data_IF_994860303951
#
_entry.id   IF_994860303951
#
_cell.length_a   1.000
_cell.length_b   1.000
_cell.length_c   1.000
_cell.angle_alpha   90.00
_cell.angle_beta   90.00
_cell.angle_gamma   90.00
#
_symmetry.space_group_name_H-M   'P 1'
#
loop_
_entity.id
_entity.type
_entity.pdbx_description
1 polymer ?
#
# COMPACT_ATOMS: atom_id res chain seq x y z
N UNK A 1 -9.45 35.92 37.00
CA UNK A 1 -9.66 35.90 35.25
C UNK A 1 -8.69 35.11 35.11
N UNK A 2 -7.36 34.79 35.71
CA UNK A 2 -6.33 33.70 35.65
C UNK A 2 -6.42 32.68 35.76
N UNK A 3 -7.66 31.97 36.39
CA UNK A 3 -7.91 30.17 36.66
C UNK A 3 -8.49 30.12 35.36
N UNK A 4 -9.15 30.54 34.96
CA UNK A 4 -9.64 29.77 33.47
C UNK A 4 -8.88 29.85 32.04
N UNK A 5 -7.95 30.53 31.91
CA UNK A 5 -6.84 30.55 30.97
C UNK A 5 -6.19 29.25 31.27
N UNK A 6 -5.98 28.81 32.52
CA UNK A 6 -4.98 27.38 32.80
C UNK A 6 -5.58 26.33 32.56
N UNK A 7 -6.97 26.33 33.43
CA UNK A 7 -7.36 25.03 32.12
C UNK A 7 -8.00 25.09 31.09
N UNK A 8 -8.23 25.61 29.94
CA UNK A 8 -8.13 25.80 28.76
C UNK A 8 -7.23 25.24 27.92
N UNK A 9 -6.07 25.46 29.17
CA UNK A 9 -4.57 25.53 27.84
C UNK A 9 -4.53 23.67 28.51
N UNK A 10 -5.00 23.07 29.62
CA UNK A 10 -4.77 21.42 30.05
C UNK A 10 -5.74 21.40 29.05
N UNK A 11 -6.73 21.44 28.76
CA UNK A 11 -7.97 20.78 28.16
C UNK A 11 -7.40 20.37 26.71
N UNK A 12 -6.55 21.28 26.32
CA UNK A 12 -6.14 21.18 25.18
C UNK A 12 -4.93 20.53 24.94
N UNK A 13 -4.20 20.45 25.77
CA UNK A 13 -2.92 19.54 25.80
C UNK A 13 -3.50 18.05 25.95
N UNK A 14 -4.25 17.87 26.69
CA UNK A 14 -4.88 16.81 26.51
C UNK A 14 -5.89 16.08 25.65
N UNK A 15 -6.38 17.34 24.68
CA UNK A 15 -6.90 17.05 23.58
C UNK A 15 -5.98 16.32 22.42
N UNK A 16 -4.75 17.17 22.33
CA UNK A 16 -3.96 17.35 21.65
C UNK A 16 -2.57 15.65 21.95
N UNK A 17 -2.98 14.98 23.01
CA UNK A 17 -2.70 14.39 23.61
C UNK A 17 -3.03 12.83 23.33
N UNK A 18 -4.56 12.88 23.27
CA UNK A 18 -5.35 11.77 22.86
C UNK A 18 -5.53 11.77 21.39
N UNK A 19 -5.33 12.79 20.74
CA UNK A 19 -5.74 12.85 19.14
C UNK A 19 -4.06 11.98 18.82
N UNK A 20 -2.76 12.19 19.17
CA UNK A 20 -1.62 11.87 19.01
C UNK A 20 -1.80 10.10 19.64
N UNK A 21 -2.13 9.65 20.38
CA UNK A 21 -1.73 8.74 20.74
C UNK A 21 -2.95 7.49 20.27
N UNK A 22 -3.99 7.94 19.62
CA UNK A 22 -4.91 7.09 18.71
C UNK A 22 -4.48 6.60 17.15
N UNK A 23 -3.49 7.57 16.43
CA UNK A 23 -2.88 7.67 15.52
C UNK A 23 -1.77 6.46 15.70
N UNK A 24 -0.95 6.62 16.69
CA UNK A 24 0.36 6.02 16.86
C UNK A 24 -0.55 4.34 17.44
N UNK A 25 -1.95 3.85 17.89
CA UNK A 25 -2.22 2.70 18.61
C UNK A 25 -2.86 2.42 16.96
N UNK A 26 -3.56 3.02 16.31
CA UNK A 26 -3.84 2.23 14.57
C UNK A 26 -2.28 1.72 13.78
N UNK A 27 -1.67 2.90 13.96
CA UNK A 27 -0.56 2.92 12.74
C UNK A 27 0.37 1.34 13.85
N UNK A 28 0.89 0.72 14.88
CA UNK A 28 1.18 -0.37 15.18
C UNK A 28 0.06 -1.48 15.21
N UNK A 29 -1.27 -1.46 15.13
CA UNK A 29 -2.33 -2.54 14.96
C UNK A 29 -2.21 -2.78 13.16
N UNK A 30 -1.93 -1.75 12.20
CA UNK A 30 -1.83 -1.97 11.12
C UNK A 30 -0.45 -2.80 10.72
N UNK A 31 0.15 -2.08 11.09
CA UNK A 31 1.55 -3.06 11.21
C UNK A 31 1.97 -4.31 11.68
N UNK A 32 0.86 -4.66 12.56
CA UNK A 32 0.98 -6.12 13.03
C UNK A 32 -0.09 -6.87 12.22
N UNK A 33 -1.05 -6.30 11.75
CA UNK A 33 -1.93 -6.71 10.51
C UNK A 33 -1.54 -7.30 9.22
N UNK A 34 -0.33 -6.36 8.95
CA UNK A 34 -0.08 -6.55 7.64
C UNK A 34 0.04 -8.25 7.04
N UNK A 35 1.50 -8.88 8.15
CA UNK A 35 1.81 -9.79 7.37
C UNK A 35 0.40 -11.21 7.20
N UNK A 36 -0.63 -11.03 7.69
CA UNK A 36 -2.21 -11.58 7.66
C UNK A 36 -2.63 -11.20 6.51
N UNK A 37 -3.12 -9.61 6.31
CA UNK A 37 -3.44 -9.19 5.17
C UNK A 37 -2.60 -9.48 3.73
N UNK A 38 -1.24 -9.45 3.58
CA UNK A 38 -0.37 -9.98 2.61
C UNK A 38 -0.40 -11.34 2.25
N UNK A 39 -0.83 -12.42 3.23
CA UNK A 39 -0.59 -13.71 3.13
C UNK A 39 -2.31 -14.07 2.30
N UNK A 40 -3.11 -13.28 2.85
CA UNK A 40 -5.02 -13.52 2.30
C UNK A 40 -4.64 -12.94 0.77
N UNK A 41 -3.92 -12.12 0.82
CA UNK A 41 -3.95 -11.43 -0.60
C UNK A 41 -3.09 -12.28 -1.24
N UNK A 42 -2.13 -12.56 -0.91
CA UNK A 42 -1.14 -13.64 -1.58
C UNK A 42 -1.83 -15.38 -2.42
N UNK A 43 -2.55 -15.30 -1.00
CA UNK A 43 -3.80 -16.72 -1.52
C UNK A 43 -4.80 -16.83 -2.52
N UNK A 44 -5.27 -15.42 -2.31
CA UNK A 44 -6.54 -15.44 -3.27
C UNK A 44 -6.26 -14.78 -4.45
N UNK A 45 -5.40 -13.91 -4.63
CA UNK A 45 -5.26 -12.80 -6.12
C UNK A 45 -3.94 -13.87 -6.85
N UNK A 46 -2.71 -14.60 -5.92
CA UNK A 46 -1.46 -15.16 -6.45
C UNK A 46 -1.82 -16.06 -8.24
N UNK A 47 -1.71 -15.46 -9.45
CA UNK A 47 -1.56 -16.53 -10.45
C UNK A 47 -0.37 -17.79 -9.76
N UNK A 48 -0.06 -18.02 -9.44
CA UNK A 48 1.06 -18.88 -8.97
C UNK A 48 1.89 -19.06 -10.39
N UNK A 49 2.22 -18.06 -11.00
CA UNK A 49 3.26 -17.74 -11.98
C UNK A 49 4.58 -18.03 -11.58
N UNK A 50 5.56 -18.68 -12.33
CA UNK A 50 6.93 -18.37 -11.83
C UNK A 50 7.47 -16.98 -12.99
N UNK A 51 8.69 -16.73 -12.31
CA UNK A 51 9.10 -15.09 -12.32
C UNK A 51 9.67 -15.61 -13.42
N UNK A 52 9.56 -14.82 -14.91
CA UNK A 52 10.53 -14.54 -15.99
C UNK A 52 10.08 -13.18 -16.85
N UNK A 53 11.44 -12.62 -16.93
CA UNK A 53 11.75 -11.63 -17.68
C UNK A 53 11.23 -11.28 -19.06
N UNK A 54 10.73 -12.44 -19.91
CA UNK A 54 10.23 -12.43 -21.07
C UNK A 54 8.84 -12.22 -21.14
N UNK A 55 8.03 -12.57 -19.64
CA UNK A 55 6.64 -12.77 -19.82
C UNK A 55 5.79 -11.57 -19.89
N UNK A 56 6.10 -10.70 -21.08
CA UNK A 56 5.23 -9.36 -21.34
C UNK A 56 3.71 -9.56 -21.21
N UNK A 57 3.15 -10.98 -21.10
CA UNK A 57 1.45 -10.93 -21.03
C UNK A 57 1.38 -12.04 -19.99
N UNK A 58 2.34 -11.53 -18.41
CA UNK A 58 1.76 -12.43 -17.48
C UNK A 58 2.04 -11.30 -16.68
N UNK A 59 1.18 -12.05 -15.26
CA UNK A 59 1.37 -11.49 -13.94
C UNK A 59 1.85 -12.22 -12.76
N UNK A 60 2.93 -11.36 -11.68
CA UNK A 60 3.77 -12.74 -11.52
C UNK A 60 3.63 -11.42 -9.91
N UNK A 61 3.17 -12.30 -8.81
CA UNK A 61 3.12 -11.61 -7.61
C UNK A 61 4.09 -12.29 -6.65
N UNK A 62 4.92 -11.73 -6.09
CA UNK A 62 5.79 -11.71 -5.23
C UNK A 62 5.62 -11.52 -3.54
N UNK A 63 5.81 -12.40 -2.67
CA UNK A 63 5.64 -11.08 -1.20
C UNK A 63 7.08 -11.50 -1.08
N UNK A 64 7.71 -10.28 -0.10
CA UNK A 64 9.12 -10.21 0.26
C UNK A 64 9.05 -9.85 2.13
N UNK A 65 10.02 -9.99 2.82
CA UNK A 65 9.70 -9.35 3.83
C UNK A 65 9.59 -9.85 5.32
N UNK A 66 9.13 -10.96 4.73
CA UNK A 66 8.28 -12.22 5.97
C UNK A 66 6.80 -11.99 5.69
N UNK A 67 6.06 -11.40 4.77
CA UNK A 67 4.81 -10.98 4.39
C UNK A 67 5.02 -9.23 4.39
N UNK A 68 5.73 -8.29 4.98
CA UNK A 68 5.50 -6.91 5.46
C UNK A 68 5.30 -6.25 3.43
N UNK A 69 6.06 -6.78 2.69
CA UNK A 69 6.33 -6.33 1.16
C UNK A 69 5.44 -7.08 -0.11
N UNK A 70 4.95 -6.53 -0.58
CA UNK A 70 3.96 -7.33 -2.01
C UNK A 70 4.30 -6.34 -3.49
N UNK A 71 4.81 -7.67 -3.68
CA UNK A 71 5.67 -6.57 -5.23
C UNK A 71 4.24 -7.75 -6.41
N UNK A 72 3.91 -6.47 -7.32
CA UNK A 72 3.09 -7.09 -8.31
C UNK A 72 3.42 -6.67 -9.64
N UNK A 73 4.20 -8.08 -10.66
CA UNK A 73 4.63 -7.19 -11.62
C UNK A 73 3.64 -7.69 -13.21
N UNK A 74 3.02 -6.73 -13.56
CA UNK A 74 1.82 -6.94 -14.63
C UNK A 74 2.75 -6.28 -16.00
N UNK A 75 2.94 -7.25 -16.49
CA UNK A 75 3.75 -7.24 -18.26
C UNK A 75 2.72 -6.25 -18.88
N UNK A 76 2.91 -6.02 -19.64
CA UNK A 76 2.44 -4.48 -20.66
C UNK A 76 0.81 -5.07 -21.85
N UNK A 77 1.29 -6.53 -22.21
CA UNK A 77 -0.24 -7.03 -22.48
C UNK A 77 -0.72 -8.16 -21.74
N UNK A 78 -0.59 -8.18 -20.19
CA UNK A 78 -1.04 -8.56 -19.37
C UNK A 78 -2.90 -8.21 -19.18
N UNK A 79 -3.81 -9.13 -18.68
CA UNK A 79 -4.99 -8.62 -17.88
C UNK A 79 -5.07 -7.68 -17.14
N UNK A 80 -4.27 -7.43 -16.65
CA UNK A 80 -4.08 -7.19 -15.18
C UNK A 80 -5.13 -7.22 -14.09
N UNK A 81 -5.70 -8.72 -14.16
CA UNK A 81 -6.67 -9.28 -13.14
C UNK A 81 -6.06 -9.40 -11.79
N UNK A 82 -4.81 -9.77 -11.82
CA UNK A 82 -4.35 -9.77 -10.32
C UNK A 82 -4.11 -8.75 -9.98
N UNK A 83 -3.35 -7.88 -10.81
CA UNK A 83 -3.51 -6.30 -10.27
C UNK A 83 -4.53 -5.88 -9.32
N UNK A 84 -5.58 -5.78 -10.36
CA UNK A 84 -7.22 -5.61 -9.71
C UNK A 84 -7.61 -5.95 -9.06
N UNK A 85 -7.30 -7.74 -8.87
CA UNK A 85 -7.49 -8.49 -7.56
C UNK A 85 -6.92 -7.93 -5.94
N UNK A 86 -5.88 -7.91 -6.37
CA UNK A 86 -4.83 -7.19 -5.44
C UNK A 86 -5.57 -6.23 -5.02
N UNK A 87 -5.07 -4.74 -5.71
CA UNK A 87 -5.85 -3.66 -5.06
C UNK A 87 -7.62 -3.32 -4.38
N UNK A 88 -8.39 -4.39 -4.95
CA UNK A 88 -9.41 -4.29 -4.09
C UNK A 88 -9.34 -5.03 -3.16
N UNK A 89 -8.68 -6.44 -2.62
CA UNK A 89 -8.53 -6.84 -1.68
C UNK A 89 -7.54 -6.37 -0.56
N UNK A 90 -6.86 -5.12 -0.90
CA UNK A 90 -6.64 -4.52 0.01
C UNK A 90 -7.68 -3.44 0.41
N UNK A 91 -8.17 -3.14 -0.50
CA UNK A 91 -9.68 -1.97 -0.43
C UNK A 91 -9.13 -0.70 -0.87
N UNK A 92 -8.45 -0.22 -1.50
CA UNK A 92 -8.03 0.84 -2.46
C UNK A 92 -8.75 1.73 -3.04
N UNK A 93 -8.95 2.77 -2.59
CA UNK A 93 -10.15 3.34 -3.13
C UNK A 93 -10.08 3.73 -4.30
N UNK A 94 -11.00 3.77 -5.52
CA UNK A 94 -11.49 3.91 -6.88
C UNK A 94 -10.30 4.68 -7.61
N UNK A 95 -10.20 6.02 -6.72
CA UNK A 95 -9.05 7.16 -7.67
C UNK A 95 -7.73 6.60 -7.38
N UNK A 96 -7.23 6.25 -6.33
CA UNK A 96 -5.83 5.61 -6.20
C UNK A 96 -5.80 4.48 -6.95
N UNK A 97 -6.70 3.38 -7.06
CA UNK A 97 -6.30 2.48 -8.24
C UNK A 97 -6.61 2.55 -9.57
N UNK A 98 -7.48 3.97 -10.43
CA UNK A 98 -7.02 4.02 -11.61
C UNK A 98 -5.98 4.80 -11.56
N UNK A 99 -5.30 5.94 -11.13
CA UNK A 99 -4.04 6.50 -11.25
C UNK A 99 -2.74 5.60 -11.20
N UNK A 100 -2.76 4.13 -10.33
CA UNK A 100 -2.06 3.08 -10.91
C UNK A 100 -2.32 2.25 -11.89
N UNK A 101 -3.54 1.91 -12.16
CA UNK A 101 -3.61 1.19 -13.30
C UNK A 101 -3.70 2.00 -15.07
N UNK A 102 -4.18 3.21 -15.44
CA UNK A 102 -3.71 4.19 -15.87
C UNK A 102 -2.11 4.93 -15.65
N UNK A 103 -0.95 3.95 -15.15
CA UNK A 103 0.51 4.82 -15.26
C UNK A 103 1.06 4.66 -16.76
N UNK A 104 1.70 5.78 -17.00
CA UNK A 104 2.36 5.47 -18.09
C UNK A 104 4.20 6.17 -17.86
N UNK A 105 4.73 6.10 -18.93
CA UNK A 105 6.12 5.65 -19.00
C UNK A 105 6.82 7.12 -18.31
N UNK A 106 5.86 8.37 -19.18
CA UNK A 106 6.36 9.63 -18.46
C UNK A 106 5.87 10.22 -17.08
N UNK A 107 5.40 9.30 -16.37
CA UNK A 107 4.90 9.20 -14.71
C UNK A 107 6.13 9.55 -14.12
N UNK A 108 7.05 8.12 -14.51
CA UNK A 108 8.19 8.09 -13.67
C UNK A 108 7.40 6.92 -12.25
N UNK A 109 8.94 7.08 -11.59
CA UNK A 109 8.08 6.43 -10.23
C UNK A 109 7.11 6.90 -9.44
N UNK A 110 6.21 6.69 -9.53
CA UNK A 110 5.59 7.42 -7.84
C UNK A 110 5.21 6.49 -6.79
N UNK A 111 5.25 6.75 -5.61
CA UNK A 111 4.42 6.52 -4.50
C UNK A 111 3.77 7.31 -3.69
N UNK A 112 2.50 6.94 -2.93
CA UNK A 112 1.89 7.52 -2.17
C UNK A 112 1.55 6.45 -0.86
N UNK A 113 1.30 7.42 -0.09
CA UNK A 113 0.74 6.65 1.49
C UNK A 113 -0.15 6.22 1.13
N UNK A 114 -0.94 5.49 1.73
CA UNK A 114 -2.09 4.44 2.31
C UNK A 114 -2.30 3.50 3.24
N UNK A 115 -3.02 4.26 3.68
CA UNK A 115 -3.54 3.09 5.09
C UNK A 115 -2.50 2.45 5.72
N UNK A 116 -1.66 3.17 6.44
CA UNK A 116 0.01 2.96 6.50
C UNK A 116 1.18 2.06 5.95
N UNK A 117 0.61 1.97 4.66
CA UNK A 117 1.80 1.35 3.48
C UNK A 117 1.99 2.84 2.87
N UNK A 118 3.79 2.41 1.97
CA UNK A 118 3.97 3.10 0.79
C UNK A 118 3.60 1.97 -0.03
N UNK A 119 2.69 2.55 -1.19
CA UNK A 119 2.39 2.11 -2.54
C UNK A 119 3.12 2.93 -3.56
N UNK A 120 4.24 2.26 -4.06
CA UNK A 120 4.65 2.57 -5.04
C UNK A 120 4.68 1.78 -6.14
N UNK A 121 4.63 2.73 -7.40
CA UNK A 121 4.13 1.87 -8.92
C UNK A 121 5.23 2.91 -10.23
N UNK A 122 5.11 1.91 -10.97
CA UNK A 122 5.69 2.74 -12.37
C UNK A 122 5.90 1.55 -13.33
N UNK A 123 5.78 2.20 -14.78
CA UNK A 123 5.10 1.93 -15.47
C UNK A 123 6.49 1.66 -16.70
N UNK A 124 6.54 0.93 -17.40
CA UNK A 124 7.65 0.96 -18.51
C UNK A 124 7.23 0.29 -19.45
N UNK A 125 7.24 0.74 -21.13
CA UNK A 125 6.61 -0.03 -22.46
C UNK A 125 7.01 -1.03 -22.56
N UNK A 126 8.42 -1.35 -22.02
CA UNK A 126 8.96 -2.81 -22.99
C UNK A 126 8.40 -3.72 -21.56
N UNK A 127 7.99 -3.28 -20.03
CA UNK A 127 7.85 -4.86 -19.21
C UNK A 127 6.60 -4.35 -18.65
N UNK A 128 5.94 -3.36 -18.63
CA UNK A 128 4.57 -3.00 -17.80
C UNK A 128 4.78 -2.28 -17.11
N UNK A 129 3.97 -2.81 -15.82
CA UNK A 129 3.60 -2.16 -14.74
C UNK A 129 4.04 -2.80 -13.25
N UNK A 130 5.00 -2.04 -12.78
CA UNK A 130 5.09 -2.93 -11.60
C UNK A 130 4.16 -1.62 -10.14
N UNK A 131 4.23 -2.47 -8.86
CA UNK A 131 3.82 -1.79 -8.15
C UNK A 131 3.83 -2.76 -6.81
N UNK A 132 4.48 -2.05 -5.99
CA UNK A 132 4.70 -2.25 -4.54
C UNK A 132 4.11 -2.18 -3.47
N UNK A 133 3.54 -2.75 -2.49
CA UNK A 133 2.84 -2.24 -1.51
C UNK A 133 4.03 -2.48 -0.54
N UNK A 134 4.09 -1.63 1.02
CA UNK A 134 4.97 -1.94 1.67
C UNK A 134 4.70 -1.83 2.85
N UNK A 135 4.28 -1.93 3.90
CA UNK A 135 4.44 -1.59 5.00
C UNK A 135 4.94 -0.92 5.51
N UNK A 136 4.86 0.39 6.61
CA UNK A 136 5.52 1.35 6.97
C UNK A 136 6.23 0.77 8.58
N UNK A 137 7.51 0.34 7.97
CA UNK A 137 8.17 0.02 9.38
C UNK A 137 8.62 1.48 10.20
N UNK A 138 7.41 1.61 10.90
CA UNK A 138 7.98 2.55 12.35
C UNK A 138 9.59 2.18 12.88
N UNK A 139 10.42 2.49 12.78
CA UNK A 139 11.90 2.51 13.44
C UNK A 139 11.81 3.43 14.41
#
# INVERSE_FOLDING_TARGET
MLIFAVIIVAVVIAILAVWKGASYVQEKRAEAAAPALVSKVNTDCNPNVQFSETSINKEIMVTEDGGKSMTLLSGKDSSKKTLDCMLTKYGMPEDLKHRILDAKMDDGLKTERWNGMDVTWIYNENSGLQVTLETLNDK
#
